data_IF_003813105122
#
_entry.id   IF_003813105122
#
_cell.length_a   1.000
_cell.length_b   1.000
_cell.length_c   1.000
_cell.angle_alpha   90.00
_cell.angle_beta   90.00
_cell.angle_gamma   90.00
#
_symmetry.space_group_name_H-M   'P 1'
#
loop_
_entity.id
_entity.type
_entity.pdbx_description
1 polymer ?
#
# COMPACT_ATOMS: atom_id res chain seq x y z
N UNK A 1 18.85 0.45 17.77
CA UNK A 1 18.24 -0.38 16.48
C UNK A 1 16.38 -0.37 16.40
N UNK A 2 16.03 -0.09 15.31
CA UNK A 2 14.79 0.07 15.14
C UNK A 2 14.20 -1.11 14.86
N UNK A 3 13.38 -2.00 15.86
CA UNK A 3 12.34 -3.16 15.73
C UNK A 3 11.71 -3.46 14.88
N UNK A 4 11.91 -3.61 13.25
CA UNK A 4 11.27 -4.08 12.13
C UNK A 4 10.64 -5.41 13.11
N UNK A 5 9.35 -5.40 12.11
CA UNK A 5 8.18 -6.51 12.08
C UNK A 5 9.11 -7.75 11.23
N UNK A 6 9.42 -8.92 11.70
CA UNK A 6 9.98 -9.89 10.73
C UNK A 6 8.62 -10.11 9.13
N UNK A 7 9.10 -10.46 8.28
CA UNK A 7 8.64 -10.48 7.07
C UNK A 7 7.60 -11.86 7.24
N UNK A 8 6.18 -11.71 7.20
CA UNK A 8 5.42 -13.07 6.62
C UNK A 8 5.72 -14.26 6.24
N UNK A 9 5.70 -15.45 6.79
CA UNK A 9 6.12 -16.49 6.66
C UNK A 9 5.51 -17.86 5.72
N UNK A 10 4.26 -16.71 5.08
CA UNK A 10 3.32 -18.10 4.37
C UNK A 10 2.48 -17.04 3.33
N UNK A 11 1.65 -17.41 2.52
CA UNK A 11 0.94 -16.63 1.63
C UNK A 11 -0.27 -16.42 2.23
N UNK A 12 -0.62 -16.63 3.29
CA UNK A 12 -1.60 -15.89 4.37
C UNK A 12 -1.29 -15.98 5.18
N UNK A 13 -1.57 -14.52 5.92
CA UNK A 13 -1.37 -14.38 7.26
C UNK A 13 -2.29 -13.38 8.08
N UNK A 14 -2.57 -12.85 9.36
CA UNK A 14 -3.36 -12.39 10.14
C UNK A 14 -4.36 -13.28 10.18
N UNK A 15 -5.88 -12.35 10.84
CA UNK A 15 -6.06 -11.33 10.40
C UNK A 15 -5.32 -10.11 11.14
N UNK A 16 -4.92 -9.28 10.83
CA UNK A 16 -4.60 -8.20 11.16
C UNK A 16 -5.79 -7.19 11.51
N UNK A 17 -6.11 -6.52 12.63
CA UNK A 17 -6.33 -5.37 13.03
C UNK A 17 -5.97 -4.42 12.37
N UNK A 18 -6.45 -3.89 11.23
CA UNK A 18 -6.32 -2.63 10.55
C UNK A 18 -7.56 -1.45 10.73
N UNK A 19 -6.63 -0.22 11.01
CA UNK A 19 -7.33 0.89 11.43
C UNK A 19 -8.39 1.35 10.40
N UNK A 20 -8.07 0.80 9.06
CA UNK A 20 -8.66 1.23 7.82
C UNK A 20 -9.98 0.03 6.99
N UNK A 21 -9.39 -0.99 7.75
CA UNK A 21 -10.31 -2.48 7.00
C UNK A 21 -10.53 -3.36 8.19
N UNK A 22 -10.87 -2.74 9.36
CA UNK A 22 -11.50 -3.93 9.91
C UNK A 22 -10.29 -4.61 10.01
N UNK A 23 -10.71 -5.92 10.44
CA UNK A 23 -9.92 -7.23 10.54
C UNK A 23 -9.42 -7.82 9.37
N UNK A 24 -8.35 -7.87 8.41
CA UNK A 24 -7.84 -7.74 7.33
C UNK A 24 -6.92 -9.37 7.25
N UNK A 25 -7.75 -9.91 6.14
CA UNK A 25 -6.63 -11.40 6.20
C UNK A 25 -6.10 -10.37 4.92
N UNK A 26 -4.61 -11.13 5.09
CA UNK A 26 -3.73 -10.52 3.84
C UNK A 26 -3.55 -11.87 3.05
N UNK A 27 -3.08 -12.01 1.79
CA UNK A 27 -2.70 -12.15 0.86
C UNK A 27 -1.35 -11.93 0.34
N UNK A 28 0.07 -12.51 0.96
CA UNK A 28 1.20 -12.27 0.37
C UNK A 28 1.76 -13.44 -0.83
N UNK A 29 1.87 -12.63 -2.17
CA UNK A 29 2.12 -12.90 -3.11
C UNK A 29 3.74 -13.40 -3.36
N UNK A 30 4.48 -13.01 -2.60
CA UNK A 30 5.79 -12.28 -2.45
C UNK A 30 6.61 -13.42 -1.64
N UNK A 31 8.30 -13.24 -2.01
CA UNK A 31 8.92 -14.52 -1.16
C UNK A 31 8.50 -14.30 0.51
N UNK A 32 8.85 -15.59 1.09
CA UNK A 32 8.89 -15.23 2.41
C UNK A 32 9.92 -15.26 3.09
N UNK A 33 11.06 -15.44 2.45
CA UNK A 33 12.32 -15.10 2.96
C UNK A 33 13.25 -14.05 2.47
N UNK A 34 12.88 -12.96 1.64
CA UNK A 34 13.00 -12.05 1.45
C UNK A 34 12.22 -10.57 1.18
N UNK A 35 12.33 -9.71 1.27
CA UNK A 35 11.26 -8.27 0.58
C UNK A 35 11.61 -8.48 -0.60
N UNK A 36 10.81 -8.42 -1.83
CA UNK A 36 10.80 -8.02 -2.49
C UNK A 36 9.61 -6.33 -3.32
N UNK A 37 10.41 -5.65 -3.49
CA UNK A 37 9.82 -4.05 -3.79
C UNK A 37 10.63 -3.55 -4.70
N UNK A 38 10.07 -2.56 -5.08
CA UNK A 38 10.90 -1.62 -6.19
C UNK A 38 11.04 -0.21 -5.18
N UNK A 39 10.30 -0.10 -3.84
CA UNK A 39 10.75 1.18 -2.69
C UNK A 39 11.72 0.28 -1.79
N UNK A 40 12.31 1.39 -1.23
CA UNK A 40 13.13 1.05 0.26
C UNK A 40 12.80 2.03 1.36
N UNK A 41 11.43 1.97 1.75
CA UNK A 41 10.75 3.69 2.17
C UNK A 41 11.09 3.59 4.21
N UNK A 42 11.49 4.85 4.16
CA UNK A 42 12.26 4.46 5.98
C UNK A 42 11.27 4.60 6.55
N UNK A 43 10.23 4.13 6.43
CA UNK A 43 8.69 3.75 7.25
C UNK A 43 8.70 2.46 6.78
N UNK A 44 9.01 1.77 6.58
CA UNK A 44 8.72 0.33 6.25
C UNK A 44 8.60 -0.32 7.45
N UNK A 45 7.23 -0.93 7.82
CA UNK A 45 7.53 -1.82 9.04
C UNK A 45 8.45 -2.98 8.99
N UNK A 46 8.54 -3.76 7.98
CA UNK A 46 9.45 -4.68 7.11
C UNK A 46 10.71 -4.41 7.25
N UNK A 47 10.91 -3.26 7.55
CA UNK A 47 12.97 -2.85 7.30
C UNK A 47 13.22 -2.36 6.26
N UNK A 48 14.27 -2.17 5.83
CA UNK A 48 14.99 -2.04 4.27
C UNK A 48 14.63 -2.63 3.46
N UNK A 49 14.91 -2.69 2.00
CA UNK A 49 15.32 -3.79 0.94
C UNK A 49 16.23 -3.29 -0.01
N UNK A 50 17.23 -4.92 1.09
CA UNK A 50 18.22 -4.84 0.21
C UNK A 50 18.43 -4.73 -1.42
N UNK A 51 17.48 -5.30 -1.92
CA UNK A 51 18.14 -5.51 -3.48
C UNK A 51 16.41 -4.56 -3.93
N UNK A 52 16.54 -3.73 -4.44
CA UNK A 52 15.05 -3.66 -5.13
C UNK A 52 14.95 -3.53 -6.46
N UNK A 53 14.04 -4.10 -7.03
CA UNK A 53 13.72 -5.12 -8.43
C UNK A 53 12.76 -4.78 -9.00
N UNK A 54 12.34 -4.48 -10.73
CA UNK A 54 11.56 -4.94 -11.04
C UNK A 54 11.06 -5.35 -12.00
N UNK A 55 12.50 -6.40 -12.00
CA UNK A 55 12.12 -7.63 -12.51
C UNK A 55 12.65 -8.64 -11.92
N UNK A 56 11.99 -9.52 -10.42
CA UNK A 56 12.25 -10.29 -9.60
C UNK A 56 12.12 -11.59 -10.24
N UNK A 57 13.53 -12.76 -10.05
CA UNK A 57 12.71 -14.16 -10.63
C UNK A 57 11.73 -14.57 -10.40
N UNK A 58 11.34 -15.37 -11.43
CA UNK A 58 9.90 -16.41 -11.21
C UNK A 58 10.28 -17.25 -10.20
N UNK A 59 11.26 -17.44 -9.81
CA UNK A 59 10.93 -18.57 -8.75
C UNK A 59 11.35 -18.04 -6.88
N UNK A 60 11.60 -16.63 -7.25
CA UNK A 60 11.50 -16.04 -5.89
C UNK A 60 10.13 -16.20 -5.24
N UNK A 61 8.94 -16.28 -5.92
CA UNK A 61 7.58 -16.17 -5.68
C UNK A 61 6.67 -17.34 -5.55
N UNK A 62 5.53 -17.66 -4.74
CA UNK A 62 5.11 -18.83 -4.38
C UNK A 62 4.29 -19.29 -5.83
N UNK A 63 3.92 -20.14 -6.48
CA UNK A 63 3.26 -20.77 -7.49
C UNK A 63 1.96 -19.89 -7.48
N UNK A 64 0.98 -19.96 -8.56
CA UNK A 64 -0.15 -19.43 -8.46
C UNK A 64 -0.90 -20.53 -7.71
N UNK A 65 -0.58 -21.65 -8.44
CA UNK A 65 -1.52 -22.95 -7.55
C UNK A 65 -0.83 -23.27 -5.58
N UNK A 66 -0.33 -22.81 -5.15
CA UNK A 66 -0.09 -22.42 -4.19
C UNK A 66 -0.56 -21.75 -3.40
N UNK A 67 -0.78 -20.39 -3.76
CA UNK A 67 -1.70 -18.80 -3.51
C UNK A 67 -2.92 -19.35 -3.60
N UNK A 68 -3.42 -19.98 -4.90
CA UNK A 68 -4.79 -20.66 -4.19
C UNK A 68 -5.44 -21.27 -3.85
N UNK A 69 -4.55 -22.52 -3.20
CA UNK A 69 -4.98 -23.59 -2.24
C UNK A 69 -4.92 -22.98 -0.70
N UNK A 70 -3.65 -21.98 -0.55
CA UNK A 70 -3.81 -21.39 0.61
C UNK A 70 -5.04 -20.46 0.93
N UNK A 71 -5.60 -19.84 -0.24
CA UNK A 71 -6.54 -18.49 -0.26
C UNK A 71 -7.90 -19.30 -0.32
N UNK A 72 -8.32 -20.74 -0.86
CA UNK A 72 -8.87 -21.32 -0.35
C UNK A 72 -9.49 -22.52 0.89
N UNK A 73 -8.52 -22.61 1.55
CA UNK A 73 -8.80 -23.03 2.66
C UNK A 73 -9.18 -21.80 4.05
N UNK A 74 -8.15 -20.82 3.96
CA UNK A 74 -8.76 -19.95 4.19
C UNK A 74 -10.28 -19.09 4.38
N UNK A 75 -10.36 -19.04 3.09
CA UNK A 75 -11.81 -19.01 2.22
C UNK A 75 -12.78 -19.92 3.72
N UNK A 76 -12.57 -21.18 3.15
CA UNK A 76 -13.45 -22.06 3.58
C UNK A 76 -13.33 -22.13 5.23
N UNK A 77 -12.40 -21.60 6.11
CA UNK A 77 -12.21 -21.61 7.53
C UNK A 77 -13.21 -21.01 8.05
N UNK A 78 -13.43 -21.14 9.20
CA UNK A 78 -13.98 -20.47 10.24
C UNK A 78 -13.47 -19.31 10.75
N UNK A 79 -12.45 -19.03 10.43
CA UNK A 79 -11.73 -17.45 11.08
C UNK A 79 -12.31 -16.26 10.07
N UNK A 80 -12.81 -15.48 10.94
CA UNK A 80 -14.01 -14.02 10.79
C UNK A 80 -12.49 -12.88 10.10
N UNK A 81 -13.26 -12.63 9.09
CA UNK A 81 -12.23 -11.21 8.11
C UNK A 81 -12.77 -10.46 7.34
N UNK A 82 -12.75 -9.51 7.86
CA UNK A 82 -13.83 -8.72 6.78
C UNK A 82 -13.08 -7.93 5.66
N UNK A 83 -12.17 -8.21 5.75
CA UNK A 83 -11.61 -8.13 4.11
C UNK A 83 -10.27 -8.87 3.56
N UNK A 84 -10.27 -8.74 2.57
CA UNK A 84 -9.04 -10.04 2.12
C UNK A 84 -8.13 -9.16 1.01
N UNK A 85 -6.60 -9.13 1.58
CA UNK A 85 -5.72 -7.88 1.03
C UNK A 85 -4.87 -8.33 0.55
N UNK A 86 -4.25 -7.97 -0.76
CA UNK A 86 -3.20 -8.46 -1.49
C UNK A 86 -2.32 -7.17 -0.93
N UNK A 87 -1.42 -8.09 0.35
CA UNK A 87 0.04 -6.97 0.78
C UNK A 87 0.40 -7.82 1.41
N UNK A 88 2.03 -7.57 1.20
CA UNK A 88 2.72 -8.35 2.40
C UNK A 88 4.11 -7.67 2.47
N UNK A 89 4.98 -9.10 1.99
CA UNK A 89 6.92 -8.34 2.03
C UNK A 89 7.35 -7.73 0.58
N UNK A 90 6.27 -6.61 0.63
CA UNK A 90 6.94 -5.61 -0.51
C UNK A 90 5.54 -5.14 -1.47
N UNK A 91 5.97 -5.18 -2.81
CA UNK A 91 4.89 -4.76 -3.74
C UNK A 91 4.11 -6.07 -4.50
N UNK A 92 2.69 -5.79 -4.19
CA UNK A 92 2.35 -7.34 -4.86
C UNK A 92 2.39 -7.73 -6.34
N UNK A 93 1.68 -6.01 -6.94
CA UNK A 93 2.17 -6.17 -8.21
C UNK A 93 3.10 -6.76 -9.54
N UNK A 94 4.09 -6.86 -8.55
CA UNK A 94 5.52 -7.53 -9.41
C UNK A 94 5.40 -8.81 -9.20
N UNK A 95 4.31 -9.53 -8.66
CA UNK A 95 4.56 -10.89 -9.02
C UNK A 95 3.77 -11.21 -10.55
N UNK A 96 4.31 -11.89 -11.55
CA UNK A 96 4.48 -12.10 -12.89
C UNK A 96 3.15 -12.90 -13.35
N UNK A 97 2.27 -13.36 -12.42
CA UNK A 97 1.13 -13.93 -12.67
C UNK A 97 -0.37 -13.30 -11.90
N UNK A 98 0.10 -12.16 -11.14
CA UNK A 98 -0.90 -11.44 -10.96
C UNK A 98 -2.22 -10.80 -10.96
N UNK A 99 -2.58 -11.12 -12.53
CA UNK A 99 -3.94 -10.47 -13.21
C UNK A 99 -4.18 -11.69 -12.95
N UNK A 100 -3.71 -13.41 -13.41
CA UNK A 100 -4.47 -14.40 -13.33
C UNK A 100 -4.86 -14.62 -11.74
N UNK A 101 -3.97 -14.72 -10.82
CA UNK A 101 -3.94 -14.56 -9.50
C UNK A 101 -5.62 -13.69 -8.90
N UNK A 102 -5.36 -12.86 -9.52
CA UNK A 102 -6.37 -11.60 -9.10
C UNK A 102 -7.88 -12.37 -9.45
N UNK A 103 -8.05 -12.75 -10.60
CA UNK A 103 -9.25 -13.53 -11.40
C UNK A 103 -9.63 -14.55 -10.54
N UNK A 104 -8.85 -15.50 -10.09
CA UNK A 104 -9.36 -17.12 -9.65
C UNK A 104 -9.62 -16.99 -8.07
N UNK A 105 -8.72 -15.79 -7.40
CA UNK A 105 -9.03 -15.19 -6.02
C UNK A 105 -10.20 -14.40 -6.14
N UNK A 106 -10.79 -13.89 -6.96
CA UNK A 106 -11.92 -13.29 -7.48
C UNK A 106 -13.63 -14.48 -7.27
N UNK A 107 -13.16 -15.06 -8.45
CA UNK A 107 -14.03 -16.36 -8.50
C UNK A 107 -14.26 -16.87 -7.44
N UNK A 108 -13.53 -17.97 -6.44
CA UNK A 108 -13.16 -18.13 -5.37
C UNK A 108 -13.71 -17.91 -3.88
N UNK A 109 -13.02 -16.04 -3.61
CA UNK A 109 -14.17 -15.19 -2.93
C UNK A 109 -15.95 -15.01 -3.02
N UNK A 110 -16.11 -14.76 -4.13
CA UNK A 110 -17.38 -15.04 -4.84
C UNK A 110 -18.07 -16.08 -4.37
N UNK A 111 -17.55 -17.32 -4.30
CA UNK A 111 -18.55 -18.85 -4.03
C UNK A 111 -18.29 -19.20 -2.63
N UNK A 112 -17.25 -18.54 -2.34
CA UNK A 112 -17.36 -19.28 -0.41
C UNK A 112 -17.79 -18.24 0.31
N UNK A 113 -17.63 -16.69 -0.02
CA UNK A 113 -17.61 -15.80 0.98
C UNK A 113 -17.68 -14.32 0.13
N UNK A 114 -19.47 -13.79 -0.77
CA UNK A 114 -19.29 -13.15 -1.86
C UNK A 114 -19.26 -11.73 -1.11
N UNK A 115 -19.37 -11.84 0.47
CA UNK A 115 -19.72 -10.49 1.04
C UNK A 115 -18.70 -9.78 1.37
N UNK A 116 -17.54 -10.71 1.11
CA UNK A 116 -16.08 -10.21 2.11
C UNK A 116 -14.92 -9.23 0.65
N UNK A 117 -15.47 -8.35 0.64
CA UNK A 117 -13.98 -7.24 -0.31
C UNK A 117 -12.87 -7.63 -0.46
N UNK A 118 -12.62 -7.68 -1.91
CA UNK A 118 -10.88 -7.91 -1.89
C UNK A 118 -10.42 -6.86 -2.20
N UNK A 119 -9.18 -6.52 -1.68
CA UNK A 119 -8.11 -4.79 -1.44
C UNK A 119 -6.59 -5.01 -1.96
N UNK A 120 -6.22 -3.96 -2.81
CA UNK A 120 -5.52 -4.38 -2.40
C UNK A 120 -3.97 -2.85 -2.10
N UNK A 121 -3.32 -3.39 -1.85
CA UNK A 121 -1.78 -2.16 -1.10
C UNK A 121 -1.04 -2.24 -1.88
N UNK A 122 -0.54 -1.00 -3.01
CA UNK A 122 0.72 -1.28 -3.86
C UNK A 122 1.20 0.74 -3.86
N UNK A 123 2.61 0.09 -3.75
CA UNK A 123 3.66 1.47 -3.78
C UNK A 123 3.31 2.33 -5.23
N UNK A 124 2.40 1.79 -5.70
CA UNK A 124 1.94 2.51 -7.62
C UNK A 124 3.03 2.62 -8.48
N UNK A 125 4.55 1.80 -8.21
CA UNK A 125 5.31 1.67 -9.46
C UNK A 125 5.09 0.94 -10.72
N UNK A 126 4.48 0.35 -9.96
CA UNK A 126 4.18 -1.10 -11.05
C UNK A 126 3.33 -0.82 -12.63
N UNK A 127 2.60 0.63 -12.11
CA UNK A 127 2.15 1.43 -12.43
C UNK A 127 2.52 2.03 -13.93
N UNK A 128 3.41 2.18 -13.69
CA UNK A 128 4.31 3.01 -14.86
C UNK A 128 4.50 2.27 -15.99
N UNK A 129 5.10 0.61 -16.23
CA UNK A 129 5.16 -0.05 -16.94
C UNK A 129 3.84 -0.26 -17.38
N UNK A 130 3.07 -1.05 -17.25
CA UNK A 130 1.43 -1.17 -17.59
C UNK A 130 0.86 -1.39 -16.37
N UNK A 131 -0.36 -1.56 -16.35
CA UNK A 131 -1.44 -2.24 -15.91
C UNK A 131 -2.03 -2.89 -15.87
N UNK A 132 -2.78 -4.00 -15.55
CA UNK A 132 -4.00 -4.54 -16.01
C UNK A 132 -5.01 -3.88 -15.84
N UNK A 133 -5.76 -3.07 -16.44
CA UNK A 133 -6.97 -2.74 -15.98
C UNK A 133 -8.79 -3.59 -15.79
N UNK A 134 -8.65 -4.82 -16.19
CA UNK A 134 -9.15 -5.77 -15.85
C UNK A 134 -9.18 -6.60 -15.08
N UNK A 135 -7.87 -7.19 -14.63
CA UNK A 135 -7.45 -7.50 -13.31
C UNK A 135 -7.88 -6.24 -12.18
N UNK A 136 -7.56 -4.90 -12.02
CA UNK A 136 -7.62 -4.04 -11.10
C UNK A 136 -9.30 -3.86 -11.54
N UNK A 137 -9.99 -3.93 -12.17
CA UNK A 137 -11.57 -3.74 -11.86
C UNK A 137 -12.30 -5.23 -10.90
N UNK A 138 -11.36 -6.14 -10.85
CA UNK A 138 -12.16 -7.02 -10.05
C UNK A 138 -11.60 -7.12 -8.71
N UNK A 139 -10.79 -5.77 -8.48
CA UNK A 139 -10.32 -5.66 -7.03
C UNK A 139 -11.43 -4.67 -5.89
N UNK A 140 -12.33 -4.87 -4.71
CA UNK A 140 -13.11 -3.74 -4.41
C UNK A 140 -12.53 -2.64 -3.69
N UNK A 141 -11.19 -2.52 -3.01
CA UNK A 141 -11.02 -1.52 -2.73
C UNK A 141 -9.32 -1.72 -3.54
N UNK A 142 -8.94 -0.20 -3.73
CA UNK A 142 -7.36 -0.09 -4.65
C UNK A 142 -7.04 0.62 -3.79
N UNK A 143 -5.90 0.69 -2.94
CA UNK A 143 -5.08 1.63 -2.30
C UNK A 143 -3.62 1.77 -2.68
N UNK A 144 -3.39 3.01 -3.19
CA UNK A 144 -2.11 3.62 -3.63
C UNK A 144 -1.39 4.62 -2.91
N UNK A 145 -0.07 4.48 -2.61
CA UNK A 145 0.86 5.17 -1.79
C UNK A 145 1.35 6.14 -3.18
N UNK A 146 1.11 7.41 -2.20
CA UNK A 146 1.60 8.64 -2.45
C UNK A 146 2.42 9.59 -1.39
N UNK A 147 3.58 9.71 -0.92
CA UNK A 147 4.19 10.76 0.12
C UNK A 147 4.64 11.60 -0.08
N UNK A 148 5.05 11.94 -1.42
CA UNK A 148 4.97 13.63 -2.16
C UNK A 148 4.98 13.85 -3.36
N UNK A 149 5.69 15.10 -3.89
CA UNK A 149 5.71 14.89 -5.12
C UNK A 149 6.59 15.78 -5.64
N UNK A 150 7.48 15.36 -5.23
CA UNK A 150 9.07 16.00 -5.98
C UNK A 150 9.99 14.97 -6.47
N UNK A 151 10.87 14.47 -6.58
CA UNK A 151 12.09 13.50 -6.86
C UNK A 151 12.70 13.56 -5.27
N UNK A 152 13.24 14.82 -5.20
CA UNK A 152 14.33 14.74 -4.26
C UNK A 152 13.50 14.34 -2.74
N UNK A 153 12.22 14.76 -2.33
CA UNK A 153 11.77 14.30 -1.22
C UNK A 153 11.36 12.40 -1.45
N UNK A 154 11.07 12.12 -2.77
CA UNK A 154 10.71 10.78 -2.98
C UNK A 154 12.04 9.69 -2.76
N UNK A 155 13.18 10.08 -3.74
CA UNK A 155 14.31 9.55 -3.05
C UNK A 155 14.61 9.16 -1.89
N UNK A 156 14.68 10.79 -0.96
CA UNK A 156 14.96 10.67 0.37
C UNK A 156 13.47 9.49 1.22
N UNK A 157 12.41 10.00 1.05
CA UNK A 157 11.28 8.82 1.55
C UNK A 157 11.48 7.31 1.70
N UNK A 158 10.85 7.47 -0.12
CA UNK A 158 10.29 6.30 -0.73
C UNK A 158 12.30 5.06 -1.45
N UNK A 159 12.87 5.99 -1.67
CA UNK A 159 14.10 5.46 -2.21
C UNK A 159 14.00 4.59 -3.20
N UNK A 160 13.42 5.08 -3.76
CA UNK A 160 13.06 4.29 -5.29
C UNK A 160 14.18 3.25 -5.78
N UNK A 161 14.00 2.23 -6.95
CA UNK A 161 14.28 1.45 -7.91
C UNK A 161 15.20 3.18 -8.28
N UNK A 162 16.18 2.77 -9.10
CA UNK A 162 17.00 3.95 -9.49
C UNK A 162 16.41 3.86 -11.10
N UNK A 163 15.65 4.99 -12.04
CA UNK A 163 15.19 5.63 -12.70
C UNK A 163 13.75 5.33 -12.50
N UNK A 164 12.86 4.98 -11.60
CA UNK A 164 12.15 5.35 -11.40
C UNK A 164 11.35 6.81 -10.82
N UNK A 165 10.88 7.58 -11.97
CA UNK A 165 10.26 9.34 -11.69
C UNK A 165 9.21 9.07 -10.82
N UNK A 166 8.87 10.14 -10.04
CA UNK A 166 7.61 10.44 -9.03
C UNK A 166 6.28 10.98 -10.38
N UNK A 167 6.81 12.03 -11.52
CA UNK A 167 6.35 12.31 -12.28
C UNK A 167 5.17 11.23 -13.23
N UNK A 168 6.08 10.26 -13.22
CA UNK A 168 5.51 9.09 -13.98
C UNK A 168 4.65 8.27 -13.25
N UNK A 169 4.69 8.04 -11.63
CA UNK A 169 3.61 7.56 -11.19
C UNK A 169 2.42 8.35 -10.69
N UNK A 170 2.54 9.69 -11.09
CA UNK A 170 1.56 11.19 -10.95
C UNK A 170 0.72 10.48 -11.85
N UNK A 171 1.16 10.08 -13.36
CA UNK A 171 0.38 10.43 -14.62
C UNK A 171 -0.06 8.81 -14.83
N UNK A 172 0.34 8.17 -14.03
CA UNK A 172 -0.54 6.62 -14.01
C UNK A 172 -1.30 6.71 -13.13
N UNK A 173 -1.05 7.10 -11.77
CA UNK A 173 -2.22 7.36 -11.32
C UNK A 173 -3.68 8.08 -11.53
N UNK A 174 -3.01 9.15 -11.96
CA UNK A 174 -4.23 9.80 -12.85
C UNK A 174 -4.87 9.52 -13.85
N UNK A 175 -4.52 8.63 -14.71
CA UNK A 175 -4.69 7.77 -16.06
C UNK A 175 -5.57 6.53 -15.25
N UNK A 176 -4.94 6.15 -14.08
CA UNK A 176 -6.20 5.04 -13.38
C UNK A 176 -7.14 5.37 -13.00
N UNK A 177 -6.92 6.63 -11.98
CA UNK A 177 -8.18 7.10 -11.40
C UNK A 177 -9.17 7.69 -12.24
N UNK A 178 -8.73 7.80 -13.34
CA UNK A 178 -9.53 8.31 -14.61
C UNK A 178 -10.81 7.35 -15.21
N UNK A 179 -10.13 5.61 -14.90
CA UNK A 179 -11.05 4.39 -15.12
C UNK A 179 -11.61 3.70 -14.06
N UNK A 180 -11.23 3.97 -12.82
CA UNK A 180 -11.52 3.25 -11.65
C UNK A 180 -11.26 4.30 -10.43
N UNK A 181 -12.62 4.00 -9.69
CA UNK A 181 -12.42 4.21 -8.20
C UNK A 181 -11.18 3.86 -7.71
N UNK A 182 -9.83 4.73 -7.36
CA UNK A 182 -8.96 4.49 -6.41
C UNK A 182 -9.21 5.14 -5.21
N UNK A 183 -8.00 4.67 -4.25
CA UNK A 183 -7.62 5.73 -2.77
C UNK A 183 -6.61 5.97 -3.15
N UNK A 184 -5.95 7.11 -2.91
CA UNK A 184 -4.67 7.49 -2.27
C UNK A 184 -4.30 7.55 -0.90
N UNK A 185 -3.05 6.59 -0.68
CA UNK A 185 -2.77 6.62 1.24
C UNK A 185 -1.43 7.46 1.01
N UNK A 186 -1.44 8.59 2.11
CA UNK A 186 -0.02 9.50 2.66
C UNK A 186 0.31 8.41 4.01
N UNK A 187 1.56 8.54 4.00
CA UNK A 187 2.06 8.52 5.55
C UNK A 187 2.82 10.23 5.98
N UNK A 188 2.24 10.56 6.74
CA UNK A 188 2.71 11.75 7.31
C UNK A 188 4.09 11.65 8.56
N UNK A 189 4.90 12.20 8.15
CA UNK A 189 5.78 12.12 9.36
C UNK A 189 6.37 13.46 9.26
N UNK A 190 7.29 13.43 10.87
CA UNK A 190 8.60 14.82 11.17
C UNK A 190 9.61 14.22 11.25
N UNK A 191 10.80 14.88 11.36
CA UNK A 191 12.02 13.75 11.33
C UNK A 191 12.80 14.87 10.87
N UNK A 192 14.42 14.31 10.30
CA UNK A 192 14.90 14.84 9.17
C UNK A 192 14.26 15.36 7.80
N UNK A 193 13.06 14.51 7.37
CA UNK A 193 13.16 14.78 6.28
C UNK A 193 11.12 14.87 6.53
N UNK A 194 10.27 15.81 6.61
CA UNK A 194 9.03 15.91 7.11
C UNK A 194 8.05 16.10 5.49
N UNK A 195 6.96 15.90 5.27
CA UNK A 195 6.04 15.85 4.03
C UNK A 195 4.79 16.38 3.93
N UNK A 196 4.43 16.75 5.34
CA UNK A 196 3.40 17.37 5.84
C UNK A 196 3.27 19.00 5.55
N UNK A 197 4.22 19.80 5.85
CA UNK A 197 3.91 21.01 5.41
C UNK A 197 5.35 21.87 4.21
N UNK A 198 4.72 23.12 4.35
CA UNK A 198 5.75 24.10 3.16
C UNK A 198 5.66 23.35 1.74
N UNK A 199 6.67 23.92 0.90
CA UNK A 199 6.47 23.81 -0.62
C UNK A 199 6.44 21.98 -0.93
N UNK A 200 7.27 20.67 0.01
CA UNK A 200 6.74 19.82 -0.36
C UNK A 200 5.44 19.01 -0.27
N UNK A 201 4.70 19.71 0.96
CA UNK A 201 3.20 19.29 0.99
C UNK A 201 2.52 20.01 -0.02
N UNK A 202 2.48 21.16 -0.26
CA UNK A 202 1.74 21.83 -1.49
C UNK A 202 1.86 21.38 -2.73
N UNK A 203 3.30 21.13 -3.40
CA UNK A 203 3.12 20.10 -4.19
C UNK A 203 2.89 18.95 -4.55
N UNK A 204 2.66 18.08 -3.09
CA UNK A 204 1.94 16.87 -3.32
C UNK A 204 0.41 17.08 -3.17
N UNK A 205 -0.30 18.30 -2.89
CA UNK A 205 -1.56 18.80 -3.08
C UNK A 205 -1.99 19.08 -4.17
N UNK A 206 -0.79 19.40 -4.84
CA UNK A 206 -1.30 19.91 -6.30
C UNK A 206 -1.63 18.47 -7.12
N UNK A 207 -0.44 17.61 -6.69
CA UNK A 207 -0.45 16.02 -7.36
C UNK A 207 -1.42 15.36 -7.09
N UNK A 208 -2.72 15.39 -5.86
CA UNK A 208 -3.64 14.45 -5.35
C UNK A 208 -4.99 15.51 -6.32
N UNK A 209 -4.60 16.70 -6.19
CA UNK A 209 -5.88 16.87 -7.22
C UNK A 209 -5.69 17.03 -8.48
N UNK A 210 -4.82 16.79 -9.20
CA UNK A 210 -4.71 16.12 -10.75
C UNK A 210 -4.58 14.31 -10.78
N UNK A 211 -4.50 14.04 -9.75
CA UNK A 211 -5.50 12.33 -9.69
C UNK A 211 -6.63 12.70 -9.41
N UNK A 212 -7.08 13.23 -8.76
CA UNK A 212 -8.34 13.20 -8.35
C UNK A 212 -8.95 11.85 -8.34
N UNK A 213 -8.26 11.21 -6.78
CA UNK A 213 -8.80 10.24 -6.46
C UNK A 213 -10.22 10.26 -5.59
N UNK A 214 -10.59 8.85 -5.94
CA UNK A 214 -11.85 9.11 -4.68
C UNK A 214 -12.12 9.17 -3.60
N UNK A 215 -10.98 8.79 -2.99
CA UNK A 215 -10.89 9.15 -1.86
C UNK A 215 -9.09 8.88 -1.53
N UNK A 216 -9.03 10.32 0.48
CA UNK A 216 -7.64 10.14 0.24
C UNK A 216 -7.56 9.67 1.42
N UNK A 217 -6.62 8.51 2.08
CA UNK A 217 -6.16 8.23 3.26
C UNK A 217 -5.11 8.66 4.02
N UNK A 218 -4.94 9.43 4.83
CA UNK A 218 -3.79 9.95 5.96
C UNK A 218 -3.56 9.27 6.98
N UNK A 219 -2.17 8.60 7.44
CA UNK A 219 -1.96 8.30 8.49
C UNK A 219 -0.38 8.83 8.81
N UNK A 220 -0.01 8.34 9.97
CA UNK A 220 1.57 8.32 10.82
C UNK A 220 1.81 7.41 11.21
N UNK A 221 3.02 7.15 11.65
CA UNK A 221 3.91 6.01 11.51
C UNK A 221 3.86 5.60 13.01
N UNK A 222 2.66 4.62 13.10
CA UNK A 222 2.65 3.82 14.93
C UNK A 222 2.46 2.54 14.75
N UNK A 223 3.30 2.07 13.66
CA UNK A 223 4.35 0.61 13.85
C UNK A 223 5.98 0.94 13.77
N UNK A 224 6.64 0.08 14.40
CA UNK A 224 7.91 0.11 14.10
C UNK A 224 8.22 0.53 12.35
N UNK A 225 9.27 1.49 12.55
CA UNK A 225 10.03 2.09 11.17
C UNK A 225 11.35 1.43 10.70
N UNK A 226 11.79 1.70 9.16
CA UNK A 226 13.61 1.04 9.35
C UNK A 226 14.13 2.08 9.47
N UNK A 227 13.46 3.90 9.43
CA UNK A 227 14.55 4.77 9.79
C UNK A 227 14.39 5.18 11.09
N UNK A 228 15.05 5.92 12.30
CA UNK A 228 14.85 5.46 13.38
C UNK A 228 15.33 7.52 13.62
N UNK A 229 15.02 8.09 12.13
CA UNK A 229 15.21 9.28 11.24
C UNK A 229 13.83 10.00 11.29
N UNK A 230 13.16 9.32 11.04
CA UNK A 230 11.24 9.71 11.49
C UNK A 230 10.47 9.47 12.32
N UNK A 231 9.42 10.69 12.94
CA UNK A 231 9.21 10.80 14.03
C UNK A 231 7.25 10.69 13.93
N UNK A 232 6.68 9.73 14.61
CA UNK A 232 5.06 10.19 14.18
C UNK A 232 4.96 11.93 14.24
N UNK A 233 3.42 12.02 13.57
CA UNK A 233 2.93 13.12 13.94
C UNK A 233 1.72 13.20 14.65
N UNK A 234 1.55 13.95 15.48
CA UNK A 234 0.36 14.03 16.69
C UNK A 234 -1.26 13.60 15.93
N UNK A 235 -1.64 13.07 16.54
CA UNK A 235 -3.16 12.55 15.67
C UNK A 235 -4.40 13.98 15.83
N UNK A 236 -3.85 15.31 16.80
CA UNK A 236 -4.10 16.61 16.42
C UNK A 236 -3.90 16.92 15.39
N UNK A 237 -2.39 16.97 14.74
CA UNK A 237 -1.98 17.62 13.81
C UNK A 237 -2.36 16.29 12.21
N UNK A 238 -2.53 15.23 12.35
CA UNK A 238 -2.79 14.26 11.19
C UNK A 238 -4.59 15.12 11.10
N UNK A 239 -5.40 15.27 12.15
CA UNK A 239 -6.70 15.64 11.82
C UNK A 239 -6.45 17.06 11.39
N UNK A 240 -6.32 17.94 11.45
CA UNK A 240 -5.47 19.79 10.93
C UNK A 240 -5.44 18.89 9.26
N UNK A 241 -4.63 18.13 9.11
CA UNK A 241 -3.98 18.30 8.12
C UNK A 241 -5.10 17.31 6.76
N UNK A 242 -6.08 16.36 7.73
CA UNK A 242 -7.02 15.96 6.95
C UNK A 242 -8.41 16.96 6.63
N UNK A 243 -8.76 17.97 7.26
CA UNK A 243 -9.24 18.83 6.87
C UNK A 243 -8.35 19.94 5.91
N UNK A 244 -7.67 20.47 6.38
CA UNK A 244 -6.61 20.76 5.27
C UNK A 244 -6.57 20.52 3.72
N UNK A 245 -6.81 19.37 3.57
CA UNK A 245 -6.91 18.74 2.45
C UNK A 245 -8.37 19.10 1.64
N UNK A 246 -8.88 18.25 2.29
CA UNK A 246 -10.62 18.61 2.03
C UNK A 246 -11.15 19.72 1.56
N UNK A 247 -10.80 21.13 2.71
CA UNK A 247 -10.78 21.96 1.58
C UNK A 247 -10.03 23.19 0.90
N UNK A 248 -8.70 22.27 0.80
CA UNK A 248 -8.27 22.78 -0.50
C UNK A 248 -8.42 21.90 -1.58
N UNK A 249 -8.71 20.92 -2.13
CA UNK A 249 -8.80 19.95 -2.77
C UNK A 249 -10.31 19.19 -3.22
N UNK A 250 -11.22 19.35 -2.06
CA UNK A 250 -12.59 19.04 -2.33
C UNK A 250 -12.51 17.58 -2.46
N UNK A 251 -11.52 16.98 -1.74
CA UNK A 251 -11.41 15.23 -1.90
C UNK A 251 -11.42 14.79 -0.43
N UNK A 252 -12.52 13.46 -0.17
CA UNK A 252 -12.97 12.73 0.57
C UNK A 252 -11.96 12.61 1.61
N UNK A 253 -11.17 13.06 2.80
CA UNK A 253 -10.00 12.39 3.47
C UNK A 253 -10.12 12.16 4.48
N UNK A 254 -9.79 11.17 5.22
CA UNK A 254 -9.81 10.25 6.65
C UNK A 254 -8.39 10.15 7.44
N UNK A 255 -8.14 11.01 8.37
CA UNK A 255 -7.49 10.87 9.04
C UNK A 255 -7.26 9.44 10.22
N UNK A 256 -6.24 8.58 9.89
CA UNK A 256 -6.17 7.23 10.63
C UNK A 256 -5.01 7.27 12.01
N UNK A 257 -5.89 7.81 12.72
CA UNK A 257 -5.29 8.21 14.55
C UNK A 257 -4.36 6.71 14.66
N UNK A 258 -3.06 6.71 15.47
CA UNK A 258 -2.47 5.98 16.15
C UNK A 258 -2.79 5.04 16.90
N UNK A 259 -2.36 3.85 16.95
CA UNK A 259 -3.03 3.07 17.65
C UNK A 259 -2.94 3.59 19.29
N UNK A 260 -3.90 3.78 20.33
CA UNK A 260 -3.96 3.91 21.36
C UNK A 260 -3.04 2.55 21.89
N UNK A 261 -1.27 2.92 22.78
CA UNK A 261 -0.96 2.12 23.26
C UNK A 261 -2.11 1.48 24.75
N UNK A 262 -2.96 0.34 24.90
CA UNK A 262 -3.33 -0.31 25.92
C UNK A 262 -2.51 -0.72 26.72
N UNK A 263 -2.53 0.49 27.88
CA UNK A 263 -1.14 0.29 28.77
C UNK A 263 -1.46 -1.00 29.69
#
# INVERSE_FOLDING_TARGET
MSKVLPLQKGVIYGPVNSKRLGRSLGINLLSTTRKICTYDCVYCHYGLTDDKTLTPHREDFPTVKQIISAVEQALKSELLFDYLTFSGNGEPMLHPDFAEIVDQIKHLRDKLRPTVPITLLSNSSCLIKSFDIDALSKINVRIFKLDCADQTTFELINNALAGIKIEDIILALEKLSSLLPIIIQTVFFDGLTKNYEGIVFEQWLVAVKKINPQKIQIYSTDRPVASSKIKMISDGQLQELAQKIIEAADIPTTAYPARKKVI
#
